data_IF_209131083920
#
_entry.id   IF_209131083920
#
_cell.length_a   1.000
_cell.length_b   1.000
_cell.length_c   1.000
_cell.angle_alpha   90.00
_cell.angle_beta   90.00
_cell.angle_gamma   90.00
#
_symmetry.space_group_name_H-M   'P 1'
#
loop_
_entity.id
_entity.type
_entity.pdbx_description
1 polymer ?
#
# COMPACT_ATOMS: atom_id res chain seq x y z
N UNK A 1 -4.43 13.13 11.42
CA UNK A 1 -4.43 12.70 10.60
C UNK A 1 -3.53 12.40 10.18
N UNK A 2 -3.21 11.19 9.96
CA UNK A 2 -1.59 10.26 9.57
C UNK A 2 -1.60 11.01 7.73
N UNK A 3 -0.43 11.68 7.52
CA UNK A 3 -0.20 12.47 5.94
C UNK A 3 0.80 11.48 5.31
N UNK A 4 -0.19 10.61 4.41
CA UNK A 4 0.17 9.64 3.68
C UNK A 4 0.34 10.09 2.65
N UNK A 5 1.63 9.40 1.56
CA UNK A 5 1.90 10.08 0.54
C UNK A 5 1.27 9.90 -1.10
N UNK A 6 0.89 10.51 -1.72
CA UNK A 6 0.45 10.06 -2.80
C UNK A 6 1.26 9.31 -3.72
N UNK A 7 0.92 8.17 -3.91
CA UNK A 7 1.89 6.92 -4.67
C UNK A 7 1.09 6.79 -6.24
N UNK A 8 2.10 6.22 -6.71
CA UNK A 8 1.67 5.87 -8.04
C UNK A 8 0.97 4.38 -7.87
N UNK A 9 1.15 3.82 -7.18
CA UNK A 9 1.09 2.13 -6.96
C UNK A 9 -0.63 1.84 -7.31
N UNK A 10 -0.72 1.38 -8.21
CA UNK A 10 -1.98 1.45 -8.73
C UNK A 10 -3.07 0.14 -7.78
N UNK A 11 -4.39 0.44 -8.22
CA UNK A 11 -5.22 -0.28 -7.10
C UNK A 11 -6.37 -0.49 -7.99
N UNK A 12 -7.11 -1.63 -7.51
CA UNK A 12 -8.53 -1.87 -8.03
C UNK A 12 -10.05 -0.77 -7.92
N UNK A 13 -9.30 0.07 -7.20
CA UNK A 13 -10.66 1.21 -6.77
C UNK A 13 -11.33 0.28 -5.77
N UNK A 14 -11.19 -0.64 -5.47
CA UNK A 14 -11.44 -1.37 -3.74
C UNK A 14 -10.93 -1.00 -2.62
N UNK A 15 -11.81 0.18 -1.97
CA UNK A 15 -11.49 0.64 -0.87
C UNK A 15 -10.86 -0.38 0.37
N UNK A 16 -9.75 0.27 0.53
CA UNK A 16 -9.31 -1.05 1.75
C UNK A 16 -7.28 -0.56 1.73
N UNK A 17 -6.55 -1.29 2.76
CA UNK A 17 -5.37 -1.49 3.21
C UNK A 17 -5.03 -2.57 2.77
N UNK A 18 -3.55 -2.33 1.81
CA UNK A 18 -2.74 -3.86 1.59
C UNK A 18 -1.30 -3.10 1.79
N UNK A 19 -0.69 -4.55 1.47
CA UNK A 19 0.85 -4.62 1.81
C UNK A 19 1.12 -4.08 0.42
N UNK A 20 2.22 -2.85 0.15
CA UNK A 20 2.57 -2.89 -1.22
C UNK A 20 3.59 -4.32 -1.99
N UNK A 21 3.58 -4.67 -2.93
CA UNK A 21 4.99 -5.41 -3.37
C UNK A 21 5.29 -5.07 -4.94
N UNK A 22 6.50 -4.62 -5.04
CA UNK A 22 7.18 -4.04 -6.23
C UNK A 22 7.29 -5.10 -7.03
N UNK A 23 7.02 -6.73 -6.62
CA UNK A 23 7.23 -7.70 -8.12
C UNK A 23 6.19 -7.74 -8.23
N UNK A 24 4.51 -7.88 -7.97
CA UNK A 24 3.86 -7.66 -8.49
C UNK A 24 3.50 -6.38 -9.01
N UNK A 25 3.63 -5.03 -8.60
CA UNK A 25 3.55 -3.52 -9.00
C UNK A 25 4.14 -2.96 -8.94
N UNK A 26 5.21 -2.86 -9.79
CA UNK A 26 6.83 -2.05 -9.47
C UNK A 26 6.46 -0.68 -9.11
N UNK A 27 5.04 -0.11 -9.18
CA UNK A 27 4.84 1.44 -8.48
C UNK A 27 4.61 1.30 -6.94
N UNK A 28 4.14 0.09 -6.50
CA UNK A 28 4.53 0.03 -5.06
C UNK A 28 5.33 -0.28 -4.31
N UNK A 29 6.15 0.16 -3.33
CA UNK A 29 7.19 -0.11 -2.26
C UNK A 29 6.87 -1.29 -1.58
N UNK A 30 7.72 -2.40 -1.70
CA UNK A 30 7.52 -3.64 -1.04
C UNK A 30 7.79 -3.46 0.61
N UNK A 31 6.65 -3.80 1.20
CA UNK A 31 6.93 -3.38 2.77
C UNK A 31 6.31 -2.07 3.21
N UNK A 32 5.81 -1.62 2.59
CA UNK A 32 4.74 -0.60 2.93
C UNK A 32 3.54 -0.36 2.86
N UNK A 33 2.50 0.09 3.74
CA UNK A 33 0.72 -0.37 3.38
C UNK A 33 0.82 0.96 2.60
N UNK A 34 -0.61 0.62 1.75
CA UNK A 34 -1.40 1.01 1.22
C UNK A 34 -2.45 1.31 1.02
N UNK A 35 -2.87 2.48 1.32
CA UNK A 35 -4.87 2.31 1.27
C UNK A 35 -4.75 2.78 -0.69
N UNK A 36 -6.02 1.90 -0.35
CA UNK A 36 -6.74 1.89 -2.31
C UNK A 36 -8.09 2.95 -1.79
N UNK A 37 -7.99 4.26 -2.45
CA UNK A 37 -9.46 4.81 -2.71
C UNK A 37 -10.38 4.56 -3.48
N UNK A 38 -11.68 4.99 -3.05
CA UNK A 38 -12.79 4.60 -4.58
C UNK A 38 -11.98 5.20 -6.14
N UNK A 39 -11.70 5.93 -5.85
CA UNK A 39 -10.84 6.73 -7.10
C UNK A 39 -10.10 5.94 -7.91
N UNK A 40 -9.45 4.55 -7.26
CA UNK A 40 -8.46 3.99 -7.88
C UNK A 40 -6.82 4.52 -7.60
N UNK A 41 -7.04 5.97 -6.80
CA UNK A 41 -6.23 6.64 -6.26
C UNK A 41 -5.46 5.79 -4.91
N UNK A 42 -4.19 5.79 -4.64
CA UNK A 42 -3.59 5.07 -3.76
C UNK A 42 -2.72 5.71 -3.02
N UNK A 43 -2.55 6.01 -1.56
CA UNK A 43 -2.08 6.34 -0.49
C UNK A 43 -1.08 5.92 0.26
N UNK A 44 0.28 6.09 0.33
CA UNK A 44 1.26 5.33 1.33
C UNK A 44 1.61 5.76 2.67
N UNK A 45 0.93 5.03 3.39
CA UNK A 45 1.66 5.11 4.60
C UNK A 45 3.37 4.65 5.15
N UNK A 46 3.70 4.63 4.16
CA UNK A 46 4.96 3.88 4.26
C UNK A 46 5.10 2.77 4.79
N UNK A 47 6.46 2.40 5.51
CA UNK A 47 6.93 0.87 5.72
C UNK A 47 6.21 0.20 7.43
N UNK A 48 5.59 -1.00 7.01
CA UNK A 48 5.50 -1.17 7.91
C UNK A 48 5.81 -3.15 8.23
N UNK A 49 6.14 -2.76 9.32
CA UNK A 49 7.24 -4.47 9.74
C UNK A 49 6.25 -5.49 9.34
N UNK A 50 4.92 -5.79 9.35
CA UNK A 50 4.27 -6.79 9.09
C UNK A 50 4.25 -6.64 7.86
N UNK A 51 4.19 -5.65 6.88
CA UNK A 51 4.00 -6.20 5.23
C UNK A 51 5.70 -6.33 5.24
N UNK A 52 6.72 -5.55 5.53
CA UNK A 52 8.29 -6.40 5.38
C UNK A 52 8.48 -7.39 5.78
N UNK A 53 7.99 -7.92 7.06
CA UNK A 53 8.33 -9.46 7.37
C UNK A 53 7.15 -10.78 6.80
N UNK A 54 5.88 -10.36 6.75
CA UNK A 54 4.90 -11.11 6.37
C UNK A 54 4.15 -10.81 5.10
N UNK A 55 4.49 -9.53 4.47
CA UNK A 55 4.01 -9.41 3.47
C UNK A 55 2.06 -9.45 4.00
N UNK A 56 1.88 -9.25 4.78
CA UNK A 56 0.10 -8.72 5.46
C UNK A 56 0.27 -7.90 6.32
N UNK A 57 -1.09 -7.28 6.64
CA UNK A 57 -1.09 -6.08 7.49
C UNK A 57 -1.19 -6.54 8.37
N UNK A 58 -1.51 -7.68 8.99
CA UNK A 58 -1.26 -7.94 10.51
C UNK A 58 -0.52 -9.43 10.53
N UNK A 59 0.59 -9.45 11.35
CA UNK A 59 1.61 -10.94 12.19
C UNK A 59 1.37 -10.48 12.87
#
# INVERSE_FOLDING_TARGET
QRACNASSCLCNGVPGLFCGNSKINPACKTGDVFQCNESGSTCDFGVRDSCHNCNELVC
#
